data_IF_726068764652
#
_entry.id   IF_726068764652
#
_cell.length_a   1.000
_cell.length_b   1.000
_cell.length_c   1.000
_cell.angle_alpha   90.00
_cell.angle_beta   90.00
_cell.angle_gamma   90.00
#
_symmetry.space_group_name_H-M   'P 1'
#
loop_
_entity.id
_entity.type
_entity.pdbx_description
1 polymer ?
#
# COMPACT_ATOMS: atom_id res chain seq x y z
N UNK A 1 -8.42 -8.08 1.29
CA UNK A 1 -8.78 -8.33 0.07
C UNK A 1 -9.57 -9.51 -0.60
N UNK A 2 -8.88 -10.36 -0.77
CA UNK A 2 -9.55 -11.95 -1.03
C UNK A 2 -10.47 -12.38 -0.25
N UNK A 3 -10.78 -12.61 1.17
CA UNK A 3 -11.66 -12.80 1.95
C UNK A 3 -12.88 -11.81 1.37
N UNK A 4 -12.57 -10.40 1.85
CA UNK A 4 -13.65 -9.73 1.30
C UNK A 4 -14.41 -9.79 0.17
N UNK A 5 -13.91 -9.69 -1.11
CA UNK A 5 -14.43 -10.61 -2.33
C UNK A 5 -15.39 -11.51 -2.21
N UNK A 6 -14.80 -12.85 -1.20
CA UNK A 6 -16.09 -14.15 -1.07
C UNK A 6 -16.72 -13.51 -0.15
N UNK A 7 -16.81 -12.80 1.12
CA UNK A 7 -17.63 -12.39 1.67
C UNK A 7 -18.50 -11.31 1.56
N UNK A 8 -18.63 -10.37 0.79
CA UNK A 8 -19.03 -9.02 0.32
C UNK A 8 -18.47 -8.80 -1.32
N UNK A 9 -19.12 -9.50 -2.30
CA UNK A 9 -18.24 -8.82 -3.72
C UNK A 9 -18.89 -7.53 -4.26
N UNK A 10 -17.68 -6.96 -5.22
CA UNK A 10 -18.22 -5.58 -5.42
C UNK A 10 -19.60 -5.54 -5.86
N UNK A 11 -20.23 -4.65 -5.68
CA UNK A 11 -21.99 -4.33 -6.03
C UNK A 11 -21.15 -3.10 -6.65
N UNK A 12 -22.33 -3.26 -8.16
CA UNK A 12 -21.92 -2.06 -8.73
C UNK A 12 -22.41 -0.82 -7.88
N UNK A 13 -21.86 0.39 -8.01
CA UNK A 13 -22.15 1.73 -7.34
C UNK A 13 -23.52 2.16 -7.76
N UNK A 14 -25.22 2.17 -7.05
CA UNK A 14 -25.94 2.62 -7.07
C UNK A 14 -26.35 3.83 -6.43
N UNK A 15 -25.55 4.47 -5.89
CA UNK A 15 -25.74 5.73 -5.00
C UNK A 15 -25.89 5.46 -3.69
N UNK A 16 -25.31 6.09 -2.12
CA UNK A 16 -25.10 6.90 -1.41
C UNK A 16 -25.50 6.45 -0.49
N UNK A 17 -27.34 6.60 -1.11
CA UNK A 17 -28.44 5.99 0.14
C UNK A 17 -28.55 4.52 -0.22
N UNK A 18 -28.56 3.91 -1.32
CA UNK A 18 -28.38 2.24 -1.51
C UNK A 18 -27.58 1.79 -0.72
N UNK A 19 -25.77 2.42 -0.57
CA UNK A 19 -24.41 1.75 0.33
C UNK A 19 -25.07 2.30 1.48
N UNK A 20 -25.63 3.37 2.00
CA UNK A 20 -25.76 3.09 3.47
C UNK A 20 -26.79 2.39 4.11
N UNK A 21 -27.34 1.76 3.24
CA UNK A 21 -28.60 0.73 4.15
C UNK A 21 -28.48 -0.82 4.36
N UNK A 22 -27.17 -0.89 3.48
CA UNK A 22 -26.44 -2.35 2.94
C UNK A 22 -25.17 -2.07 4.11
N UNK A 23 -24.49 -0.94 4.31
CA UNK A 23 -23.54 -0.48 4.93
C UNK A 23 -23.18 -1.74 6.32
N UNK A 24 -22.14 -2.36 6.30
CA UNK A 24 -22.10 -3.49 7.70
C UNK A 24 -20.34 -2.80 7.98
N UNK A 25 -20.36 -2.52 9.09
CA UNK A 25 -18.86 -1.50 9.90
C UNK A 25 -17.84 -3.11 9.32
N UNK A 26 -18.05 -4.42 9.28
CA UNK A 26 -17.24 -5.53 9.13
C UNK A 26 -16.37 -5.36 8.22
N UNK A 27 -17.33 -4.62 6.89
CA UNK A 27 -16.88 -3.91 5.09
C UNK A 27 -15.75 -2.99 5.42
N UNK A 28 -15.12 -2.42 6.37
CA UNK A 28 -14.04 -1.98 6.73
C UNK A 28 -13.27 -2.09 7.19
N UNK A 29 -12.98 -3.56 7.78
CA UNK A 29 -12.21 -4.70 9.13
C UNK A 29 -10.39 -4.59 8.16
N UNK A 30 -10.86 -4.54 6.54
CA UNK A 30 -9.30 -4.31 6.26
C UNK A 30 -8.86 -3.44 6.11
N UNK A 31 -9.25 -1.91 6.71
CA UNK A 31 -8.65 -0.70 6.61
C UNK A 31 -7.69 -0.64 8.65
N UNK A 32 -8.12 -1.51 9.38
CA UNK A 32 -7.67 -1.44 10.78
C UNK A 32 -6.45 -1.92 10.44
N UNK A 33 -5.98 -2.82 9.75
CA UNK A 33 -4.57 -3.77 10.00
C UNK A 33 -3.68 -2.79 8.78
N UNK A 34 -4.06 -2.25 7.63
CA UNK A 34 -3.69 -1.15 6.45
C UNK A 34 -3.60 0.31 7.15
N UNK A 35 -3.79 0.67 8.37
CA UNK A 35 -3.26 2.07 9.29
C UNK A 35 -1.63 1.34 9.85
N UNK A 36 -1.71 0.58 10.50
CA UNK A 36 -0.22 0.02 10.88
C UNK A 36 0.89 0.09 9.74
N UNK A 37 0.18 -0.48 8.73
CA UNK A 37 1.14 -0.96 7.54
C UNK A 37 2.22 0.12 7.02
N UNK A 38 1.21 1.11 7.10
CA UNK A 38 1.42 2.40 6.43
C UNK A 38 2.82 3.00 7.01
N UNK A 39 2.78 3.03 8.25
CA UNK A 39 3.75 3.50 9.10
C UNK A 39 5.08 2.50 9.40
N UNK A 40 4.34 1.45 9.87
CA UNK A 40 5.66 0.27 9.90
C UNK A 40 6.51 0.34 8.91
N UNK A 41 6.01 0.65 7.67
CA UNK A 41 6.99 0.40 6.03
C UNK A 41 7.67 1.78 6.10
N UNK A 42 7.35 3.00 6.81
CA UNK A 42 8.12 4.11 6.61
C UNK A 42 9.32 3.81 7.52
N UNK A 43 9.17 3.04 8.53
CA UNK A 43 10.05 2.82 9.88
C UNK A 43 11.24 1.85 9.29
N UNK A 44 10.51 0.66 8.47
CA UNK A 44 11.47 -0.12 7.60
C UNK A 44 12.58 0.90 6.55
N UNK A 45 11.62 1.41 5.89
CA UNK A 45 12.24 2.00 4.73
C UNK A 45 13.84 2.96 5.43
N UNK A 46 13.44 3.71 6.24
CA UNK A 46 14.45 4.58 7.10
C UNK A 46 15.53 3.42 7.52
N UNK A 47 15.59 2.64 8.38
CA UNK A 47 16.03 1.61 8.55
C UNK A 47 16.64 0.94 7.27
N UNK A 48 16.36 0.41 6.02
CA UNK A 48 17.25 0.44 5.38
C UNK A 48 18.11 1.86 4.30
N UNK A 49 17.75 3.09 4.85
CA UNK A 49 18.78 4.15 4.86
C UNK A 49 19.76 4.14 6.04
N UNK A 50 19.53 3.82 6.88
CA UNK A 50 20.74 3.70 7.81
C UNK A 50 21.93 2.34 7.41
N UNK A 51 20.76 1.37 6.74
CA UNK A 51 21.87 0.49 6.76
C UNK A 51 22.60 0.79 5.56
N UNK A 52 22.22 1.14 4.30
CA UNK A 52 22.83 1.51 3.18
C UNK A 52 24.38 2.20 3.33
N UNK A 53 25.44 1.54 2.28
CA UNK A 53 26.40 2.48 2.49
C UNK A 53 26.46 3.97 1.48
N UNK A 54 27.35 4.84 1.52
CA UNK A 54 27.67 6.28 1.61
C UNK A 54 27.11 6.46 -0.01
N UNK A 55 27.58 5.59 -0.79
CA UNK A 55 27.68 6.00 -2.03
C UNK A 55 26.01 5.33 -2.28
N UNK A 56 25.37 4.54 -1.91
CA UNK A 56 23.63 3.99 -2.26
C UNK A 56 22.78 4.69 -1.24
N UNK A 57 23.15 5.81 -0.45
CA UNK A 57 22.24 6.62 0.38
C UNK A 57 21.04 7.17 -0.21
N UNK A 58 21.33 7.96 -1.74
CA UNK A 58 20.46 8.65 -2.73
C UNK A 58 19.50 7.51 -2.90
N UNK A 59 19.83 6.25 -3.17
CA UNK A 59 18.49 5.21 -3.50
C UNK A 59 17.62 4.81 -2.19
N UNK A 60 18.12 5.06 -1.59
CA UNK A 60 17.60 4.85 -0.22
C UNK A 60 16.81 5.85 0.43
N UNK A 61 17.56 7.14 0.50
CA UNK A 61 16.70 8.41 0.49
C UNK A 61 15.85 8.93 -0.63
N UNK A 62 15.26 8.30 -1.33
CA UNK A 62 14.56 8.53 -2.37
C UNK A 62 13.47 7.55 -2.06
N UNK A 63 13.74 5.91 -1.56
CA UNK A 63 12.79 5.19 -0.98
C UNK A 63 11.97 6.04 -0.12
N UNK A 64 13.04 6.48 1.06
CA UNK A 64 12.10 7.78 2.32
C UNK A 64 11.18 8.22 1.30
N UNK A 65 11.55 8.81 0.43
CA UNK A 65 10.73 10.43 -0.21
C UNK A 65 9.27 9.58 -0.19
N UNK A 66 9.08 8.42 -1.26
CA UNK A 66 8.07 7.94 -2.00
C UNK A 66 7.98 7.31 -0.87
N UNK A 67 7.96 6.90 0.30
CA UNK A 67 7.70 5.80 1.21
C UNK A 67 6.43 6.68 2.09
N UNK A 68 7.42 7.66 2.47
CA UNK A 68 6.86 9.35 2.95
C UNK A 68 5.06 9.73 2.46
N UNK A 69 4.92 10.00 0.97
CA UNK A 69 4.01 10.19 0.43
C UNK A 69 2.48 8.85 0.07
N UNK A 70 3.35 7.97 -0.22
CA UNK A 70 2.66 6.53 0.42
C UNK A 70 1.85 6.74 1.83
N UNK A 71 3.04 6.98 2.81
CA UNK A 71 2.51 6.83 3.89
C UNK A 71 0.87 7.88 4.71
N UNK A 72 1.73 9.25 4.07
CA UNK A 72 0.56 9.55 4.35
C UNK A 72 -0.91 9.66 3.23
N UNK A 73 -0.41 9.45 2.30
CA UNK A 73 -1.92 9.05 1.24
C UNK A 73 -2.37 7.80 1.72
N UNK A 74 -1.88 6.86 2.07
CA UNK A 74 -2.80 5.72 2.66
C UNK A 74 -3.31 6.04 4.18
N UNK A 75 -2.98 6.56 4.94
CA UNK A 75 -3.09 6.72 6.57
C UNK A 75 -4.39 7.27 6.35
N UNK A 76 -4.48 8.67 5.45
CA UNK A 76 -5.40 9.50 5.25
C UNK A 76 -6.65 8.97 4.47
N UNK A 77 -6.43 8.03 3.77
CA UNK A 77 -7.58 7.23 3.30
C UNK A 77 -8.48 6.43 3.78
N UNK A 78 -7.93 5.56 4.76
CA UNK A 78 -8.22 4.53 5.66
C UNK A 78 -8.66 5.32 6.85
N UNK A 79 -8.22 6.72 7.87
CA UNK A 79 -8.45 7.64 8.66
C UNK A 79 -10.04 7.83 7.91
N UNK A 80 -9.97 8.07 6.71
CA UNK A 80 -11.62 8.99 6.49
C UNK A 80 -12.43 7.29 5.98
N UNK A 81 -11.98 6.59 5.80
CA UNK A 81 -13.20 5.30 5.73
C UNK A 81 -13.46 4.86 7.47
N UNK A 82 -12.18 4.94 8.25
CA UNK A 82 -12.87 4.54 9.21
C UNK A 82 -13.41 5.70 10.65
N UNK A 83 -12.78 6.55 10.03
CA UNK A 83 -13.71 7.56 11.36
C UNK A 83 -14.82 8.63 11.10
N UNK A 84 -14.46 9.22 9.34
CA UNK A 84 -15.35 10.11 8.65
C UNK A 84 -16.63 9.37 7.98
N UNK A 85 -16.47 8.28 7.10
CA UNK A 85 -17.33 7.44 6.23
C UNK A 85 -18.01 6.57 7.54
N UNK A 86 -17.81 5.84 8.34
CA UNK A 86 -18.34 4.88 9.39
C UNK A 86 -18.98 5.99 10.13
N UNK A 87 -18.64 7.18 10.34
CA UNK A 87 -19.72 7.46 11.88
C UNK A 87 -20.98 8.50 10.57
N UNK A 88 -20.68 9.14 9.55
CA UNK A 88 -21.32 9.12 9.00
C UNK A 88 -22.79 8.46 8.93
N UNK A 89 -22.33 7.81 8.24
CA UNK A 89 -23.65 6.36 7.78
C UNK A 89 -24.09 6.35 8.92
N UNK A 90 -23.31 6.04 10.14
CA UNK A 90 -24.00 5.37 11.45
C UNK A 90 -24.72 6.70 12.13
N UNK A 91 -24.91 8.43 11.45
CA UNK A 91 -25.75 9.19 12.15
C UNK A 91 -27.11 9.37 10.55
N UNK A 92 -26.43 8.55 9.57
CA UNK A 92 -27.55 8.62 8.54
C UNK A 92 -26.93 9.97 7.98
N UNK A 93 -25.92 10.44 7.59
CA UNK A 93 -25.41 11.84 6.76
C UNK A 93 -24.87 11.39 5.75
N UNK A 94 -25.60 11.52 4.65
CA UNK A 94 -25.53 10.84 3.40
C UNK A 94 -24.49 11.82 2.33
N UNK A 95 -24.67 13.57 2.73
CA UNK A 95 -24.81 14.65 2.02
C UNK A 95 -23.36 14.44 1.15
N UNK A 96 -22.58 14.54 -0.04
CA UNK A 96 -21.29 14.75 0.11
C UNK A 96 -20.31 13.43 0.33
N UNK A 97 -20.98 12.42 0.78
CA UNK A 97 -19.98 11.34 1.41
C UNK A 97 -20.29 10.09 0.27
N UNK A 98 -20.89 10.24 -0.97
CA UNK A 98 -19.78 9.31 -2.12
C UNK A 98 -18.92 9.58 -2.56
N UNK A 99 -18.63 10.67 -2.35
CA UNK A 99 -16.98 11.40 -3.13
C UNK A 99 -15.83 10.63 -2.14
N UNK A 100 -16.64 10.60 -0.96
CA UNK A 100 -15.57 9.73 0.11
C UNK A 100 -15.49 8.40 0.11
N UNK A 101 -16.79 7.90 -0.38
CA UNK A 101 -17.03 5.95 -0.47
C UNK A 101 -16.06 5.41 -0.76
N UNK A 102 -15.87 4.19 -0.10
CA UNK A 102 -14.87 3.39 -1.35
C UNK A 102 -15.82 2.70 -1.85
N UNK A 103 -16.39 2.52 -1.89
CA UNK A 103 -17.96 1.57 -2.72
C UNK A 103 -17.83 2.93 -4.29
N UNK A 104 -18.31 3.39 -4.04
CA UNK A 104 -17.71 4.48 -5.47
C UNK A 104 -16.52 4.70 -5.84
N UNK A 105 -16.55 3.88 -7.37
CA UNK A 105 -15.28 3.96 -8.22
C UNK A 105 -14.84 5.14 -8.55
N UNK A 106 -15.40 6.31 -8.24
CA UNK A 106 -14.66 7.63 -8.74
C UNK A 106 -14.61 8.30 -7.67
N UNK A 107 -14.67 7.84 -6.29
CA UNK A 107 -14.49 8.76 -5.38
C UNK A 107 -12.90 9.02 -4.67
N UNK A 108 -12.80 9.84 -4.25
CA UNK A 108 -11.29 10.29 -3.50
C UNK A 108 -10.76 8.68 -2.72
N UNK A 109 -11.43 8.07 -2.87
CA UNK A 109 -10.60 7.13 -1.86
C UNK A 109 -10.20 6.58 -3.18
N UNK A 110 -10.53 6.11 -4.05
CA UNK A 110 -9.69 5.64 -5.33
C UNK A 110 -8.24 6.04 -6.10
N UNK A 111 -8.84 7.34 -5.83
CA UNK A 111 -7.71 8.20 -6.12
C UNK A 111 -6.41 8.23 -4.94
N UNK A 112 -6.34 8.70 -3.65
CA UNK A 112 -5.50 7.71 -2.83
C UNK A 112 -5.30 6.66 -2.81
N UNK A 113 -6.00 5.66 -3.13
CA UNK A 113 -4.82 4.41 -3.21
C UNK A 113 -4.06 4.19 -4.22
N UNK A 114 -4.16 5.30 -5.03
CA UNK A 114 -2.73 4.81 -5.86
C UNK A 114 -1.14 5.28 -5.36
N UNK A 115 -1.61 5.28 -3.57
CA UNK A 115 -0.61 5.60 -2.40
C UNK A 115 0.08 3.64 -2.95
N UNK A 116 -0.52 3.04 -3.46
CA UNK A 116 0.51 2.07 -3.64
C UNK A 116 1.23 1.99 -4.72
N UNK A 117 0.89 3.02 -5.85
CA UNK A 117 1.83 2.83 -6.86
C UNK A 117 3.14 3.26 -6.25
N UNK A 118 2.95 4.24 -5.22
CA UNK A 118 4.07 5.23 -4.60
C UNK A 118 5.00 4.56 -3.42
N UNK A 119 4.25 3.13 -2.70
CA UNK A 119 4.80 2.36 -2.41
C UNK A 119 5.80 1.48 -3.27
N UNK A 120 5.14 0.96 -4.49
CA UNK A 120 6.62 0.23 -5.59
C UNK A 120 7.09 1.28 -5.83
N UNK A 121 7.61 2.34 -6.19
CA UNK A 121 8.36 3.60 -6.84
C UNK A 121 9.66 3.41 -5.51
N UNK A 122 9.22 3.32 -4.00
CA UNK A 122 9.81 3.29 -3.12
C UNK A 122 10.47 2.55 -3.07
N UNK A 123 9.76 0.62 -3.06
CA UNK A 123 10.87 -0.59 -3.37
C UNK A 123 11.67 -0.60 -4.19
N UNK A 124 11.54 -0.13 -5.33
CA UNK A 124 12.15 -0.07 -6.89
C UNK A 124 13.66 0.99 -6.81
N UNK A 125 13.03 2.11 -5.69
CA UNK A 125 14.03 2.86 -5.46
C UNK A 125 15.15 2.34 -4.60
N UNK A 126 14.66 1.62 -3.45
CA UNK A 126 15.32 0.87 -2.47
C UNK A 126 16.24 -0.37 -2.86
N UNK A 127 15.59 -0.86 -3.66
CA UNK A 127 16.05 -2.17 -4.41
C UNK A 127 18.27 -1.82 -4.70
N UNK A 128 18.12 -1.17 -4.92
CA UNK A 128 19.79 -1.01 -5.61
C UNK A 128 20.75 -0.62 -4.34
N UNK A 129 20.05 -0.25 -2.98
CA UNK A 129 20.66 -0.59 -1.82
C UNK A 129 21.78 -1.78 -1.68
N UNK A 130 20.93 -2.58 -1.69
CA UNK A 130 21.43 -3.95 -1.49
C UNK A 130 23.02 -4.84 -2.18
N UNK A 131 23.61 -5.34 -1.87
CA UNK A 131 24.48 -6.02 -1.91
C UNK A 131 24.73 -6.81 -3.32
N UNK A 132 25.84 -7.65 -3.55
CA UNK A 132 25.57 -8.82 -4.56
C UNK A 132 25.79 -10.18 -3.42
N UNK A 133 25.70 -9.67 -3.04
CA UNK A 133 25.57 -10.92 -1.57
C UNK A 133 24.22 -11.81 -1.92
N UNK A 134 24.00 -13.54 -1.57
CA UNK A 134 23.00 -14.30 -2.03
C UNK A 134 21.17 -13.71 -1.51
N UNK A 135 21.34 -13.03 -0.17
CA UNK A 135 20.56 -12.37 0.56
C UNK A 135 19.68 -10.86 -0.35
N UNK A 136 21.08 -9.87 -0.04
CA UNK A 136 20.64 -8.93 -1.00
C UNK A 136 20.60 -8.94 -2.26
N UNK A 137 20.90 -9.91 -3.16
CA UNK A 137 20.30 -10.74 -4.31
C UNK A 137 18.95 -10.65 -4.60
N UNK A 138 18.70 -11.28 -3.62
CA UNK A 138 17.04 -11.48 -3.42
C UNK A 138 16.14 -10.86 -3.09
N UNK A 139 16.51 -10.00 -2.24
CA UNK A 139 15.80 -8.91 -1.95
C UNK A 139 15.66 -7.92 -2.76
N UNK A 140 17.01 -6.70 -3.39
CA UNK A 140 16.63 -6.42 -4.74
C UNK A 140 15.95 -7.17 -6.11
N UNK A 141 15.59 -8.50 -6.22
CA UNK A 141 14.94 -8.82 -7.26
C UNK A 141 13.38 -8.82 -7.04
N UNK A 142 13.07 -8.84 -5.69
CA UNK A 142 11.84 -8.99 -4.98
C UNK A 142 11.21 -6.95 -5.48
N UNK A 143 11.80 -6.34 -4.70
CA UNK A 143 11.89 -4.69 -4.61
C UNK A 143 11.57 -4.38 -6.32
N UNK A 144 12.54 -5.04 -7.17
CA UNK A 144 13.07 -5.02 -8.38
C UNK A 144 10.86 -5.25 -8.86
N UNK A 145 10.63 -6.57 -8.68
CA UNK A 145 9.94 -6.82 -8.95
C UNK A 145 8.07 -6.43 -8.79
N UNK A 146 8.06 -5.85 -7.53
CA UNK A 146 7.11 -5.04 -6.92
C UNK A 146 6.94 -3.59 -7.24
N UNK A 147 8.44 -3.05 -7.66
CA UNK A 147 8.93 -1.72 -8.82
C UNK A 147 8.04 -1.55 -9.85
N UNK A 148 8.61 -2.64 -10.82
CA UNK A 148 7.92 -2.74 -12.09
C UNK A 148 6.29 -2.07 -12.24
N UNK A 149 5.39 -2.73 -11.22
CA UNK A 149 4.16 -2.85 -11.46
C UNK A 149 3.73 -1.60 -11.01
N UNK A 150 4.14 -0.48 -10.96
CA UNK A 150 4.16 1.11 -10.33
C UNK A 150 3.47 1.61 -11.62
N UNK A 151 3.51 1.45 -12.77
CA UNK A 151 3.15 2.15 -14.03
C UNK A 151 1.61 1.53 -14.02
N UNK A 152 2.16 0.06 -14.16
CA UNK A 152 0.64 -0.65 -14.09
C UNK A 152 -0.67 0.11 -13.42
N UNK A 153 0.06 0.00 -12.19
CA UNK A 153 -1.26 0.56 -11.03
C UNK A 153 -1.52 2.16 -11.22
N UNK A 154 -0.55 3.15 -12.08
CA UNK A 154 -1.03 3.90 -12.68
C UNK A 154 -1.91 4.41 -14.18
N UNK A 155 -1.22 3.83 -14.77
CA UNK A 155 -1.61 3.33 -15.80
C UNK A 155 -3.92 3.19 -15.95
N UNK A 156 -3.43 1.70 -15.04
CA UNK A 156 -4.92 1.10 -14.56
C UNK A 156 -6.27 1.74 -14.28
N UNK A 157 -5.23 3.23 -13.03
CA UNK A 157 -6.40 4.46 -12.56
C UNK A 157 -7.08 5.01 -14.04
N UNK A 158 -5.35 5.43 -15.05
CA UNK A 158 -6.02 6.59 -15.43
C UNK A 158 -6.55 6.36 -17.20
N UNK A 159 -6.58 4.63 -16.66
CA UNK A 159 -7.47 4.48 -18.48
C UNK A 159 -9.01 3.48 -17.66
N UNK A 160 -8.87 3.56 -16.44
CA UNK A 160 -10.34 2.61 -15.84
C UNK A 160 -10.46 1.16 -16.20
N UNK A 161 -8.93 0.84 -16.38
CA UNK A 161 -8.80 -0.62 -16.73
C UNK A 161 -9.08 -1.72 -15.63
N UNK A 162 -10.11 -1.13 -14.85
CA UNK A 162 -10.59 -1.93 -13.45
C UNK A 162 -9.79 -2.99 -13.07
N UNK A 163 -10.31 -4.11 -12.39
CA UNK A 163 -9.59 -4.84 -11.31
C UNK A 163 -8.55 -5.53 -11.91
N UNK A 164 -8.91 -5.75 -13.26
CA UNK A 164 -7.43 -6.52 -14.19
C UNK A 164 -6.34 -5.91 -13.97
N UNK A 165 -6.19 -4.55 -14.23
CA UNK A 165 -5.40 -3.62 -14.00
C UNK A 165 -4.70 -4.17 -13.17
N UNK A 166 -5.39 -4.32 -11.78
CA UNK A 166 -5.15 -4.41 -10.25
C UNK A 166 -4.36 -5.48 -9.85
N UNK A 167 -4.77 -6.88 -10.50
CA UNK A 167 -4.95 -8.04 -10.20
C UNK A 167 -2.99 -8.67 -10.24
N UNK A 168 -2.36 -8.16 -11.10
CA UNK A 168 -0.77 -8.67 -11.33
C UNK A 168 0.05 -7.95 -10.15
N UNK A 169 -0.05 -6.69 -10.17
CA UNK A 169 0.30 -5.59 -9.44
C UNK A 169 0.23 -6.35 -7.65
N UNK A 170 -1.17 -6.47 -7.25
CA UNK A 170 -1.64 -7.15 -6.28
C UNK A 170 -1.17 -8.15 -5.77
N UNK A 171 -1.02 -9.31 -6.84
CA UNK A 171 -0.45 -10.77 -6.36
C UNK A 171 1.02 -10.50 -6.50
N UNK A 172 1.69 -9.94 -7.14
CA UNK A 172 3.54 -9.58 -6.62
C UNK A 172 3.83 -8.91 -5.90
N UNK A 173 3.13 -8.09 -5.28
CA UNK A 173 2.96 -7.22 -3.51
C UNK A 173 2.67 -8.18 -3.01
N UNK A 174 1.38 -8.98 -2.87
CA UNK A 174 1.46 -9.89 -1.87
C UNK A 174 2.37 -11.06 -1.77
N UNK A 175 2.96 -11.52 -2.87
CA UNK A 175 4.07 -12.62 -2.31
C UNK A 175 5.48 -11.58 -1.99
N UNK A 176 5.81 -10.94 -2.86
CA UNK A 176 7.17 -10.44 -3.36
C UNK A 176 7.32 -9.35 -1.92
N UNK A 177 6.59 -8.86 -1.35
CA UNK A 177 6.83 -7.67 -0.12
C UNK A 177 6.86 -8.45 0.87
N UNK A 178 5.89 -9.53 1.46
CA UNK A 178 6.45 -10.48 2.98
C UNK A 178 7.80 -10.89 2.86
N UNK A 179 8.04 -11.52 1.61
CA UNK A 179 9.33 -12.38 1.63
C UNK A 179 10.14 -11.49 1.61
N UNK A 180 10.63 -10.31 1.13
CA UNK A 180 10.95 -9.32 1.29
C UNK A 180 11.60 -9.04 2.79
N UNK A 181 9.97 -8.56 3.11
CA UNK A 181 10.42 -8.15 4.54
C UNK A 181 11.41 -9.15 5.53
N UNK A 182 10.61 -10.62 5.24
CA UNK A 182 11.56 -11.81 6.05
C UNK A 182 13.27 -11.60 5.51
N UNK A 183 13.38 -11.37 4.45
CA UNK A 183 15.04 -11.25 4.29
C UNK A 183 15.56 -10.08 5.19
N UNK A 184 14.98 -8.76 4.58
CA UNK A 184 15.21 -7.49 5.28
C UNK A 184 15.74 -7.81 7.34
N UNK A 185 14.55 -8.70 7.96
CA UNK A 185 14.53 -9.30 8.79
C UNK A 185 16.02 -10.03 9.05
N UNK A 186 16.38 -10.75 8.43
CA UNK A 186 17.54 -11.46 8.93
C UNK A 186 19.12 -10.76 8.17
N UNK A 187 18.42 -9.77 7.27
CA UNK A 187 19.89 -8.85 7.04
C UNK A 187 20.02 -8.12 8.04
N UNK A 188 18.94 -7.05 9.08
CA UNK A 188 19.33 -6.63 10.13
C UNK A 188 19.96 -7.32 11.12
N UNK A 189 19.16 -8.39 11.30
CA UNK A 189 19.50 -9.02 12.54
C UNK A 189 21.32 -9.91 12.73
N UNK A 190 21.98 -9.86 11.02
CA UNK A 190 23.30 -10.40 10.87
C UNK A 190 24.19 -8.71 10.99
N UNK A 191 23.76 -7.64 10.47
CA UNK A 191 24.39 -6.58 10.74
C UNK A 191 24.50 -6.48 12.26
N UNK A 192 23.35 -6.41 13.17
CA UNK A 192 23.69 -5.93 14.15
C UNK A 192 24.79 -6.90 15.21
N UNK A 193 24.50 -8.67 14.73
CA UNK A 193 25.55 -9.52 15.32
C UNK A 193 26.90 -9.65 15.08
N UNK A 194 27.38 -8.23 14.00
CA UNK A 194 28.50 -7.84 13.64
C UNK A 194 28.87 -6.51 14.16
N UNK A 195 28.30 -5.99 14.63
CA UNK A 195 28.60 -4.32 15.62
C UNK A 195 28.27 -5.30 16.97
N UNK A 196 28.07 -5.64 17.08
CA UNK A 196 27.93 -6.44 18.88
C UNK A 196 29.74 -7.08 19.12
#
# INVERSE_FOLDING_TARGET
MIIQTIVAPPQAWTGIEAFARTFQPVQLLNFVPSLPLASTFLVMMVCVYFYAAEPKRIWALLGVAFTTVYAVMASSNYAIQLLVVRASLAAGETEGLGLLSHANSHSVFWALATSYGYMSLAMLCAAWVFGADRIGRWIRWLFVAVGVTAPLQFVGVLFELGVAAGALPGLVWSLATPAACLLLAVVFRRADAVRA
#
